data_IF_013752764188
#
_entry.id   IF_013752764188
#
_cell.length_a   1.000
_cell.length_b   1.000
_cell.length_c   1.000
_cell.angle_alpha   90.00
_cell.angle_beta   90.00
_cell.angle_gamma   90.00
#
_symmetry.space_group_name_H-M   'P 1'
#
loop_
_entity.id
_entity.type
_entity.pdbx_description
1 polymer ?
#
# COMPACT_ATOMS: atom_id res chain seq x y z
N UNK A 1 -27.22 -26.22 -44.89
CA UNK A 1 -27.02 -24.76 -44.20
C UNK A 1 -26.96 -24.52 -42.93
N UNK A 2 -25.34 -25.14 -42.22
CA UNK A 2 -25.01 -24.82 -40.68
C UNK A 2 -24.55 -23.28 -40.59
N UNK A 3 -25.35 -22.77 -39.46
CA UNK A 3 -25.13 -21.46 -38.75
C UNK A 3 -24.25 -21.92 -37.48
N UNK A 4 -22.94 -21.37 -37.38
CA UNK A 4 -21.98 -21.68 -36.34
C UNK A 4 -22.58 -20.18 -35.47
N UNK A 5 -22.66 -20.63 -34.24
CA UNK A 5 -22.93 -19.48 -33.09
C UNK A 5 -21.86 -19.50 -32.41
N UNK A 6 -20.88 -18.42 -32.58
CA UNK A 6 -20.10 -17.74 -31.59
C UNK A 6 -20.15 -17.12 -30.77
N UNK A 7 -20.45 -18.07 -29.26
CA UNK A 7 -20.30 -17.71 -28.33
C UNK A 7 -19.27 -17.03 -28.06
N UNK A 8 -19.40 -15.38 -27.65
CA UNK A 8 -18.08 -14.45 -27.10
C UNK A 8 -18.52 -15.24 -25.63
N UNK A 9 -17.58 -15.81 -25.18
CA UNK A 9 -17.48 -15.96 -23.83
C UNK A 9 -16.43 -14.38 -23.15
N UNK A 10 -16.98 -13.96 -22.93
CA UNK A 10 -15.65 -12.36 -22.22
C UNK A 10 -15.87 -12.90 -20.84
N UNK A 11 -14.37 -13.73 -20.53
CA UNK A 11 -14.16 -14.26 -19.43
C UNK A 11 -13.68 -12.81 -19.15
N UNK A 12 -14.58 -12.71 -17.68
CA UNK A 12 -14.67 -11.69 -16.69
C UNK A 12 -13.27 -12.16 -15.66
N UNK A 13 -12.25 -11.65 -15.74
CA UNK A 13 -11.13 -11.88 -14.95
C UNK A 13 -11.69 -11.42 -13.72
N UNK A 14 -11.97 -11.88 -13.36
CA UNK A 14 -11.97 -12.18 -11.57
C UNK A 14 -10.39 -12.37 -11.14
N UNK A 15 -9.92 -10.97 -11.41
CA UNK A 15 -8.81 -11.28 -10.46
C UNK A 15 -9.21 -11.19 -9.05
N UNK A 16 -8.98 -12.52 -8.75
CA UNK A 16 -9.51 -12.80 -7.26
C UNK A 16 -7.98 -12.46 -6.60
N UNK A 17 -7.79 -10.93 -6.36
CA UNK A 17 -6.35 -10.80 -5.16
C UNK A 17 -6.22 -12.08 -4.31
N UNK A 18 -5.26 -12.40 -4.47
CA UNK A 18 -5.10 -13.26 -3.44
C UNK A 18 -4.89 -12.26 -2.15
N UNK A 19 -5.26 -13.03 -1.31
CA UNK A 19 -5.09 -12.16 0.17
C UNK A 19 -3.40 -12.67 0.86
N UNK A 20 -2.45 -11.55 -0.38
CA UNK A 20 -1.35 -11.63 -0.21
C UNK A 20 -1.01 -11.43 1.62
N UNK A 21 -0.68 -12.23 1.85
CA UNK A 21 -0.26 -12.75 3.47
C UNK A 21 0.40 -11.22 4.03
N UNK A 22 0.08 -9.87 3.07
CA UNK A 22 0.62 -8.64 3.47
C UNK A 22 1.95 -8.50 3.11
N UNK A 23 2.70 -7.74 2.84
CA UNK A 23 4.14 -7.15 3.02
C UNK A 23 3.84 -6.62 4.43
N UNK A 24 5.22 -7.46 4.64
CA UNK A 24 5.69 -7.09 6.28
C UNK A 24 7.34 -6.19 6.09
N UNK A 25 7.61 -6.09 5.26
CA UNK A 25 9.19 -5.71 5.16
C UNK A 25 9.11 -5.14 3.99
N UNK A 26 9.91 -3.46 4.59
CA UNK A 26 10.28 -2.53 3.23
C UNK A 26 11.09 -3.00 2.53
N UNK A 27 12.23 -3.85 2.19
CA UNK A 27 13.31 -4.18 1.37
C UNK A 27 12.20 -4.79 0.41
N UNK A 28 11.21 -5.66 0.50
CA UNK A 28 10.01 -6.22 -0.14
C UNK A 28 9.52 -5.28 -1.26
N UNK A 29 9.63 -4.10 -1.10
CA UNK A 29 8.50 -3.34 -1.93
C UNK A 29 9.04 -3.03 -3.66
N UNK A 30 10.30 -3.04 -3.63
CA UNK A 30 10.87 -2.30 -5.46
C UNK A 30 9.98 -4.01 -5.82
N UNK A 31 9.80 -4.86 -5.65
CA UNK A 31 10.06 -6.18 -6.15
C UNK A 31 8.56 -5.90 -6.81
N UNK A 32 7.88 -5.09 -6.29
CA UNK A 32 6.05 -4.93 -5.83
C UNK A 32 5.59 -3.71 -6.74
N UNK A 33 6.41 -2.67 -7.33
CA UNK A 33 6.01 -1.65 -7.98
C UNK A 33 5.07 -1.94 -9.11
N UNK A 34 4.20 -0.92 -9.30
CA UNK A 34 3.37 -1.23 -10.24
C UNK A 34 2.07 -2.51 -10.26
N UNK A 35 2.00 -2.86 -8.58
CA UNK A 35 1.33 -3.55 -8.25
C UNK A 35 -0.08 -3.47 -7.15
N UNK A 36 -0.76 -3.74 -7.05
CA UNK A 36 -2.23 -3.76 -6.27
C UNK A 36 -1.61 -4.69 -4.91
N UNK A 37 -0.90 -4.08 -3.95
CA UNK A 37 -0.39 -4.57 -2.31
C UNK A 37 -1.67 -4.71 -1.53
N UNK A 38 -1.65 -5.57 -0.50
CA UNK A 38 -0.98 -5.11 1.09
C UNK A 38 -0.04 -4.85 1.88
N UNK A 39 -0.07 -3.76 2.79
CA UNK A 39 1.37 -3.40 3.24
C UNK A 39 0.55 -3.52 4.53
N UNK A 40 1.45 -4.31 5.76
CA UNK A 40 1.17 -4.43 7.07
C UNK A 40 2.25 -3.68 8.00
N UNK A 41 1.67 -2.37 8.72
CA UNK A 41 2.75 -2.12 9.34
C UNK A 41 2.29 -1.00 10.63
N UNK A 42 2.66 0.11 10.84
CA UNK A 42 2.09 0.47 11.92
C UNK A 42 1.52 2.17 11.84
N UNK A 43 0.87 2.92 12.39
CA UNK A 43 0.92 3.88 12.22
C UNK A 43 1.98 4.85 12.92
N UNK A 44 2.67 5.80 12.48
CA UNK A 44 3.35 6.72 13.64
C UNK A 44 2.74 7.04 14.72
N UNK A 45 2.81 7.23 16.48
CA UNK A 45 2.19 7.54 17.64
C UNK A 45 2.48 9.11 17.28
N UNK A 46 3.26 9.72 16.62
CA UNK A 46 3.82 11.17 16.75
C UNK A 46 3.30 11.83 15.39
N UNK A 47 2.74 11.19 14.10
CA UNK A 47 2.66 11.76 13.10
C UNK A 47 1.53 11.04 12.28
N UNK A 48 0.53 10.69 12.55
CA UNK A 48 -0.67 9.94 12.51
C UNK A 48 -1.20 10.37 11.13
N UNK A 49 -2.19 9.26 10.86
CA UNK A 49 -2.35 9.40 9.30
C UNK A 49 -1.77 9.32 8.00
N UNK A 50 -0.51 9.66 7.94
CA UNK A 50 0.17 10.40 6.87
C UNK A 50 0.75 8.74 5.95
N UNK A 51 1.85 8.40 7.10
CA UNK A 51 2.69 7.24 6.37
C UNK A 51 2.26 5.50 7.31
N UNK A 52 2.76 4.60 6.78
CA UNK A 52 2.72 3.23 6.89
C UNK A 52 4.66 2.58 7.52
N UNK A 53 4.61 2.69 8.49
CA UNK A 53 6.01 2.48 9.07
C UNK A 53 5.98 0.89 9.19
N UNK A 54 7.60 0.35 8.97
CA UNK A 54 7.24 -1.16 8.67
C UNK A 54 8.33 -1.32 10.42
N UNK A 55 8.14 -2.32 10.94
CA UNK A 55 9.01 -2.98 11.89
C UNK A 55 8.44 -2.17 13.53
N UNK A 56 8.39 -0.87 13.64
CA UNK A 56 8.32 -0.46 14.73
C UNK A 56 7.12 0.68 14.42
N UNK A 57 6.46 1.45 15.89
CA UNK A 57 5.45 2.07 15.96
C UNK A 57 6.19 3.26 16.54
N UNK A 58 7.43 2.90 16.84
CA UNK A 58 8.31 4.64 17.33
C UNK A 58 8.75 5.15 15.85
N UNK A 59 8.59 6.57 15.07
CA UNK A 59 9.10 7.01 14.11
C UNK A 59 10.80 7.57 14.32
N UNK A 60 11.47 7.47 15.76
CA UNK A 60 12.89 7.28 15.97
C UNK A 60 13.55 6.34 15.51
N UNK A 61 12.93 5.17 15.77
CA UNK A 61 13.77 3.70 15.33
C UNK A 61 13.61 3.44 14.48
N UNK A 62 12.70 3.91 13.04
CA UNK A 62 12.53 3.22 11.79
C UNK A 62 12.60 4.24 10.93
N UNK A 63 12.96 5.50 10.70
CA UNK A 63 12.29 6.83 10.47
C UNK A 63 12.15 6.52 8.53
N UNK A 64 13.20 5.93 7.98
CA UNK A 64 13.24 5.89 6.55
C UNK A 64 12.79 4.42 5.46
N UNK A 65 12.17 3.89 6.99
CA UNK A 65 11.31 2.27 6.15
C UNK A 65 9.63 2.84 5.94
N UNK A 66 9.37 3.65 5.54
CA UNK A 66 8.16 4.51 5.63
C UNK A 66 7.51 4.16 4.24
N UNK A 67 6.12 4.33 4.41
CA UNK A 67 5.45 4.86 2.88
C UNK A 67 4.28 5.17 2.98
N UNK A 68 4.52 6.59 2.22
CA UNK A 68 3.34 7.53 2.21
C UNK A 68 1.98 6.76 1.78
N UNK A 69 1.09 7.29 2.24
CA UNK A 69 -0.43 6.70 1.95
C UNK A 69 -1.27 8.24 1.18
N UNK A 70 -2.09 7.65 0.08
CA UNK A 70 -2.87 8.43 -0.44
C UNK A 70 -4.00 7.93 -1.11
N UNK A 71 -5.12 8.04 -0.37
CA UNK A 71 -5.51 9.16 0.13
C UNK A 71 -5.04 8.96 1.61
N UNK A 72 -4.90 10.38 2.55
CA UNK A 72 -4.50 9.73 3.54
C UNK A 72 -5.47 9.31 4.51
N UNK A 73 -5.69 8.54 5.26
CA UNK A 73 -6.42 7.33 5.75
C UNK A 73 -6.89 7.85 7.50
N UNK A 74 -7.87 7.61 8.09
CA UNK A 74 -8.21 7.59 9.80
C UNK A 74 -7.27 6.78 10.12
N UNK A 75 -6.05 7.44 11.32
CA UNK A 75 -5.22 6.67 11.98
C UNK A 75 -6.36 5.92 13.13
N UNK A 76 -5.90 4.49 12.96
CA UNK A 76 -6.62 3.97 14.13
C UNK A 76 -4.92 3.37 15.24
N UNK A 77 -5.40 3.93 16.21
CA UNK A 77 -4.05 3.58 17.19
C UNK A 77 -3.96 2.24 17.66
N UNK A 78 -4.36 1.07 16.76
CA UNK A 78 -4.02 -0.27 16.95
C UNK A 78 -2.97 -0.64 16.73
N UNK A 79 -2.62 -2.10 17.17
CA UNK A 79 -1.35 -2.92 17.70
C UNK A 79 -0.74 -2.96 16.26
N UNK A 80 -1.21 -3.46 14.53
CA UNK A 80 -0.92 -2.66 13.34
C UNK A 80 -2.43 -3.15 12.30
N UNK A 81 -1.44 -2.25 11.96
CA UNK A 81 -2.49 -1.90 10.50
C UNK A 81 -2.31 -2.23 9.05
N UNK A 82 -3.28 -2.73 8.45
CA UNK A 82 -3.64 -3.44 6.98
C UNK A 82 -3.89 -1.96 5.95
N UNK A 83 -3.28 -2.06 5.39
CA UNK A 83 -3.53 -1.02 4.07
C UNK A 83 -3.45 -1.66 2.53
N UNK A 84 -4.24 -1.57 1.90
CA UNK A 84 -4.20 -1.79 0.87
C UNK A 84 -4.16 -1.09 -0.68
N UNK A 85 -3.14 -1.12 -1.51
CA UNK A 85 -3.11 0.22 -2.50
C UNK A 85 -2.34 0.12 -3.71
N UNK A 86 -2.07 0.76 -4.39
CA UNK A 86 -1.73 0.51 -5.65
C UNK A 86 -0.08 1.07 -4.90
N UNK A 87 1.15 0.39 -5.26
CA UNK A 87 2.50 0.79 -5.33
C UNK A 87 3.15 1.68 -6.10
N UNK A 88 3.54 2.76 -5.77
CA UNK A 88 4.53 3.54 -7.02
C UNK A 88 5.66 3.58 -6.44
N UNK A 89 6.77 4.20 -6.97
CA UNK A 89 7.73 4.71 -6.73
C UNK A 89 7.99 6.04 -6.89
N UNK A 90 7.82 6.99 -5.80
CA UNK A 90 7.27 8.14 -5.90
C UNK A 90 9.46 9.45 -6.28
N UNK A 91 8.97 10.19 -6.75
CA UNK A 91 10.07 11.38 -7.18
C UNK A 91 10.65 12.16 -6.32
N UNK A 92 9.35 12.72 -5.13
CA UNK A 92 9.07 13.29 -4.47
C UNK A 92 9.41 15.09 -4.58
N UNK A 93 8.64 15.77 -3.92
CA UNK A 93 8.51 17.23 -3.76
C UNK A 93 7.28 17.28 -2.73
N UNK A 94 6.92 18.89 -2.61
CA UNK A 94 6.48 19.64 -1.22
C UNK A 94 5.73 18.45 -0.42
N UNK A 95 6.07 17.82 0.52
CA UNK A 95 5.11 18.08 1.51
C UNK A 95 4.21 16.95 2.25
N UNK A 96 3.95 16.23 2.96
CA UNK A 96 5.01 15.25 3.20
C UNK A 96 4.69 13.47 2.74
N UNK A 97 5.20 12.66 3.59
CA UNK A 97 4.42 11.77 4.80
C UNK A 97 5.24 10.82 5.23
N UNK A 98 5.71 10.76 5.77
CA UNK A 98 6.80 10.40 6.41
C UNK A 98 7.34 11.40 7.49
N UNK A 99 6.90 12.50 7.71
CA UNK A 99 7.15 13.77 7.93
C UNK A 99 8.04 14.78 7.79
N UNK A 100 9.77 14.12 7.94
CA UNK A 100 10.73 14.98 7.18
C UNK A 100 11.57 14.47 6.35
N UNK A 101 11.21 13.70 5.18
CA UNK A 101 12.11 12.58 4.69
C UNK A 101 11.02 12.38 3.32
N UNK A 102 11.62 12.50 2.50
CA UNK A 102 11.71 12.18 1.11
C UNK A 102 11.03 10.45 0.96
N UNK A 103 10.05 9.91 0.71
CA UNK A 103 9.87 8.33 0.86
C UNK A 103 9.75 8.15 -0.62
N UNK A 104 10.63 7.22 -1.15
CA UNK A 104 10.75 6.54 -2.14
C UNK A 104 9.87 5.62 -2.69
N UNK A 105 8.75 5.29 -1.68
CA UNK A 105 7.45 4.90 -1.90
C UNK A 105 6.06 5.61 -1.52
N UNK A 106 5.20 5.52 -2.60
CA UNK A 106 3.65 5.84 -1.89
C UNK A 106 3.04 4.90 -2.52
N UNK A 107 1.57 4.64 -1.64
CA UNK A 107 0.35 3.39 -1.97
C UNK A 107 -0.59 4.31 -2.30
N UNK A 108 -0.74 4.44 -3.40
CA UNK A 108 -1.67 5.33 -4.26
C UNK A 108 -3.26 4.28 -3.95
N UNK A 109 -4.69 4.99 -4.42
CA UNK A 109 -5.46 4.71 -4.34
C UNK A 109 -5.98 3.65 -2.66
N UNK A 110 -5.27 4.31 -1.38
CA UNK A 110 -5.30 3.32 -0.59
C UNK A 110 -6.47 3.40 0.60
N UNK A 111 -6.94 2.18 1.04
CA UNK A 111 -7.42 1.76 1.96
C UNK A 111 -7.43 1.25 3.02
N UNK A 112 -7.82 0.85 4.42
CA UNK A 112 -7.79 0.15 6.09
C UNK A 112 -8.34 -0.85 5.13
N UNK A 113 -7.90 -2.47 5.46
CA UNK A 113 -8.18 -4.05 5.43
C UNK A 113 -8.35 -4.21 6.59
N UNK A 114 -9.27 -5.05 6.98
CA UNK A 114 -9.86 -5.69 8.41
C UNK A 114 -8.88 -6.91 8.34
#
# INVERSE_FOLDING_TARGET
MSAILIILASAFSCTTYPPSSGLRRYADLEGQLGQNVTLVGYWSSQHEATGIYFGNRWYRDAPEQCVSVEPILPAQHRDAVRVAGFLEKSGCGDELICLTVCQPYVLKNAHMIQ
#
